data_IF_754933387728
#
_entry.id   IF_754933387728
#
_cell.length_a   1.000
_cell.length_b   1.000
_cell.length_c   1.000
_cell.angle_alpha   90.00
_cell.angle_beta   90.00
_cell.angle_gamma   90.00
#
_symmetry.space_group_name_H-M   'P 1'
#
loop_
_entity.id
_entity.type
_entity.pdbx_description
1 polymer ?
#
# COMPACT_ATOMS: atom_id res chain seq x y z
N UNK A 1 -12.76 30.13 -14.47
CA UNK A 1 -13.01 28.90 -15.70
C UNK A 1 -11.54 28.13 -15.24
N UNK A 2 -12.32 26.88 -14.25
CA UNK A 2 -11.82 25.85 -13.91
C UNK A 2 -10.33 25.44 -15.52
N UNK A 3 -9.67 25.27 -14.70
CA UNK A 3 -7.93 24.81 -15.82
C UNK A 3 -9.09 22.98 -16.01
N UNK A 4 -9.54 22.87 -17.16
CA UNK A 4 -9.46 21.22 -17.17
C UNK A 4 -8.28 20.94 -17.94
N UNK A 5 -8.01 19.51 -17.75
CA UNK A 5 -6.42 18.79 -18.17
C UNK A 5 -5.55 18.85 -16.92
N UNK A 6 -5.94 19.16 -16.09
CA UNK A 6 -4.57 19.17 -14.68
C UNK A 6 -3.49 17.86 -14.99
N UNK A 7 -2.31 17.87 -14.84
CA UNK A 7 -1.45 16.69 -14.63
C UNK A 7 -2.12 15.78 -13.62
N UNK A 8 -1.83 14.59 -14.06
CA UNK A 8 -2.28 13.28 -13.00
C UNK A 8 -1.78 13.15 -11.52
N UNK A 9 -0.86 13.39 -11.21
CA UNK A 9 -0.20 13.82 -9.96
C UNK A 9 -1.06 14.79 -9.02
N UNK A 10 -1.34 16.05 -9.60
CA UNK A 10 -2.22 17.27 -9.20
C UNK A 10 -3.52 16.77 -9.25
N UNK A 11 -3.93 15.86 -10.01
CA UNK A 11 -5.11 15.51 -9.66
C UNK A 11 -5.70 14.45 -8.93
N UNK A 12 -4.68 13.69 -8.72
CA UNK A 12 -4.90 12.35 -7.64
C UNK A 12 -4.43 12.64 -6.35
N UNK A 13 -3.73 13.85 -6.05
CA UNK A 13 -2.88 14.03 -4.69
C UNK A 13 -2.91 15.45 -3.99
N UNK A 14 -3.89 16.32 -5.04
CA UNK A 14 -4.64 17.94 -4.85
C UNK A 14 -3.42 18.61 -5.31
N UNK A 15 -3.37 20.20 -5.05
CA UNK A 15 -2.27 20.98 -4.46
C UNK A 15 -3.04 22.22 -3.75
N UNK A 16 -2.27 22.93 -2.94
CA UNK A 16 -2.72 24.09 -2.59
C UNK A 16 -1.70 25.17 -2.76
N UNK A 17 -2.13 26.40 -3.35
CA UNK A 17 -1.34 27.45 -3.37
C UNK A 17 -2.33 28.65 -2.50
N UNK A 18 -1.75 29.09 -1.45
CA UNK A 18 -2.13 30.34 -0.55
C UNK A 18 -1.76 31.30 -1.42
N UNK A 19 -1.41 31.73 -2.23
CA UNK A 19 -1.15 33.35 -2.93
C UNK A 19 -2.43 32.61 -4.40
N UNK A 20 -2.63 32.28 -4.41
CA UNK A 20 -4.05 31.99 -5.44
C UNK A 20 -4.79 30.52 -5.74
N UNK A 21 -5.75 30.84 -4.42
CA UNK A 21 -6.59 30.21 -3.84
C UNK A 21 -7.51 29.75 -4.85
N UNK A 22 -7.77 30.37 -5.73
CA UNK A 22 -8.75 29.53 -7.24
C UNK A 22 -8.29 29.01 -8.08
N UNK A 23 -6.82 28.29 -7.91
CA UNK A 23 -6.34 27.00 -8.34
C UNK A 23 -5.76 25.82 -7.67
N UNK A 24 -6.72 25.97 -6.28
CA UNK A 24 -6.38 24.75 -5.99
C UNK A 24 -7.03 23.50 -5.99
N UNK A 25 -6.56 22.32 -5.88
CA UNK A 25 -7.27 21.19 -6.48
C UNK A 25 -7.06 20.20 -5.07
N UNK A 26 -8.58 19.92 -4.74
CA UNK A 26 -8.51 18.74 -3.48
C UNK A 26 -8.50 17.40 -4.36
N UNK A 27 -7.63 16.72 -3.33
CA UNK A 27 -7.08 15.14 -3.39
C UNK A 27 -8.01 14.37 -3.89
N UNK A 28 -8.34 13.27 -5.11
CA UNK A 28 -8.80 12.35 -5.24
C UNK A 28 -8.54 11.30 -4.33
N UNK A 29 -6.74 10.83 -4.47
CA UNK A 29 -6.55 9.89 -2.95
C UNK A 29 -6.69 10.42 -1.76
N UNK A 30 -6.40 9.28 -1.36
CA UNK A 30 -6.46 8.97 1.01
C UNK A 30 -5.24 8.18 0.97
N UNK A 31 -4.32 8.28 1.80
CA UNK A 31 -3.06 7.62 1.53
C UNK A 31 -2.88 7.28 3.25
N UNK A 32 -2.92 6.27 3.85
CA UNK A 32 -3.19 5.79 5.09
C UNK A 32 -1.16 5.53 4.98
N UNK A 33 -0.80 6.20 6.27
CA UNK A 33 0.70 5.52 6.86
C UNK A 33 0.89 3.95 6.92
N UNK A 34 1.87 3.73 6.21
CA UNK A 34 2.33 2.27 6.23
C UNK A 34 2.32 1.81 7.74
N UNK A 35 1.80 0.93 8.71
CA UNK A 35 1.86 0.28 10.17
C UNK A 35 2.70 -1.15 10.23
N UNK A 36 3.19 -1.24 10.74
CA UNK A 36 3.44 -2.82 10.78
C UNK A 36 2.05 -4.04 11.55
N UNK A 37 1.99 -4.50 11.34
CA UNK A 37 1.09 -5.62 11.59
C UNK A 37 1.52 -6.65 13.04
N UNK A 38 3.00 -6.22 12.98
CA UNK A 38 3.11 -7.32 14.44
C UNK A 38 4.04 -5.93 15.07
N UNK A 39 4.52 -6.51 16.38
CA UNK A 39 5.05 -5.77 17.20
C UNK A 39 6.11 -5.39 16.81
N UNK A 40 6.60 -4.51 16.64
CA UNK A 40 7.57 -3.57 16.18
C UNK A 40 9.17 -3.97 17.21
N UNK A 41 10.02 -4.88 17.24
CA UNK A 41 11.54 -4.46 17.58
C UNK A 41 12.52 -4.03 16.83
N UNK A 42 12.94 -2.45 17.22
CA UNK A 42 14.11 -1.63 16.55
C UNK A 42 15.29 -2.58 17.18
N UNK A 43 16.02 -3.14 16.58
CA UNK A 43 17.62 -3.19 16.66
C UNK A 43 18.17 -1.98 15.91
N UNK A 44 19.89 -2.07 16.45
CA UNK A 44 20.77 -1.22 16.44
C UNK A 44 21.58 -2.17 15.68
N UNK A 45 22.31 -1.66 14.58
CA UNK A 45 23.70 -1.71 14.38
C UNK A 45 24.50 -0.90 14.26
N UNK A 46 25.69 -1.36 14.80
CA UNK A 46 26.84 -0.50 15.52
C UNK A 46 28.28 -0.92 14.32
N UNK A 47 28.17 -0.13 13.39
CA UNK A 47 29.19 0.77 12.74
C UNK A 47 30.54 1.51 12.86
N UNK A 48 31.79 1.26 12.02
CA UNK A 48 32.93 2.09 12.02
C UNK A 48 33.43 2.64 10.68
N UNK A 49 33.92 3.57 10.82
CA UNK A 49 34.48 3.86 9.67
C UNK A 49 35.92 4.22 10.05
N UNK A 50 36.42 2.73 8.82
CA UNK A 50 38.04 2.97 9.06
C UNK A 50 38.85 4.11 8.28
N UNK A 51 39.91 4.92 8.88
CA UNK A 51 40.59 5.90 8.41
C UNK A 51 42.03 5.13 7.18
N UNK A 52 41.65 4.51 6.28
CA UNK A 52 42.85 4.40 5.67
C UNK A 52 44.47 4.89 5.95
N UNK A 53 44.58 6.34 6.26
CA UNK A 53 45.92 6.79 6.04
C UNK A 53 46.12 6.76 7.42
N UNK A 54 45.69 6.62 8.62
CA UNK A 54 46.22 6.29 10.17
C UNK A 54 47.37 5.83 10.42
N UNK A 55 48.06 6.35 11.84
CA UNK A 55 49.03 5.43 12.11
C UNK A 55 49.10 3.90 12.13
N UNK A 56 50.22 3.09 12.13
CA UNK A 56 50.43 1.56 12.14
C UNK A 56 50.26 1.07 13.09
N UNK A 57 49.92 2.08 14.34
CA UNK A 57 49.79 1.52 15.63
C UNK A 57 48.15 1.64 16.06
N UNK A 58 47.25 2.25 15.61
CA UNK A 58 46.04 2.29 15.58
C UNK A 58 45.16 2.01 14.77
N UNK A 59 44.83 0.98 15.29
CA UNK A 59 43.24 0.11 14.52
C UNK A 59 42.55 1.21 13.68
N UNK A 60 42.33 2.21 13.56
CA UNK A 60 42.18 2.85 12.11
C UNK A 60 40.98 3.19 12.60
N UNK A 61 39.91 3.06 13.44
CA UNK A 61 38.50 3.46 13.61
C UNK A 61 38.16 5.26 14.02
N UNK A 62 38.17 5.63 12.75
CA UNK A 62 37.96 7.68 13.40
C UNK A 62 36.63 7.65 13.63
N UNK A 63 35.41 7.13 13.43
CA UNK A 63 34.09 7.58 13.75
C UNK A 63 33.34 5.80 13.98
N UNK A 64 32.85 5.89 14.86
CA UNK A 64 31.48 5.03 15.55
C UNK A 64 30.41 5.68 15.57
N UNK A 65 29.38 4.82 14.89
CA UNK A 65 28.02 5.31 14.91
C UNK A 65 27.00 3.96 15.39
N UNK A 66 25.84 4.37 15.05
CA UNK A 66 24.61 3.39 15.33
C UNK A 66 23.49 3.79 14.01
N UNK A 67 22.77 3.00 13.58
CA UNK A 67 21.92 2.58 12.72
C UNK A 67 20.24 1.77 13.40
N UNK A 68 19.23 2.40 13.73
CA UNK A 68 17.85 1.39 13.88
C UNK A 68 17.51 0.99 13.02
N UNK A 69 17.60 -0.29 13.02
CA UNK A 69 16.59 -1.00 11.48
C UNK A 69 15.46 -1.88 12.16
N UNK A 70 14.18 -2.24 11.41
CA UNK A 70 13.93 -3.62 11.71
C UNK A 70 13.32 -4.17 10.25
N UNK A 71 12.95 -5.77 10.81
CA UNK A 71 11.98 -6.34 9.51
C UNK A 71 10.88 -6.68 9.87
N UNK A 72 9.54 -5.70 9.90
CA UNK A 72 8.26 -5.45 10.02
C UNK A 72 7.60 -5.63 8.62
N UNK A 73 6.34 -6.81 8.92
CA UNK A 73 5.12 -6.74 8.16
C UNK A 73 4.46 -5.69 8.16
N UNK A 74 4.32 -5.03 6.84
CA UNK A 74 3.79 -3.78 7.06
C UNK A 74 2.43 -3.65 6.41
N UNK A 75 1.28 -3.32 6.98
CA UNK A 75 0.44 -3.41 6.21
C UNK A 75 -0.15 -1.72 5.65
N UNK A 76 -0.60 -1.72 3.78
CA UNK A 76 -0.64 -0.69 3.47
C UNK A 76 -2.03 -0.25 2.97
N UNK A 77 -2.44 0.90 3.15
CA UNK A 77 -3.93 1.25 2.71
C UNK A 77 -4.13 2.78 2.16
N UNK A 78 -4.97 2.54 0.68
CA UNK A 78 -4.86 3.46 0.09
C UNK A 78 -6.18 3.46 -0.64
N UNK A 79 -7.06 4.61 -0.88
CA UNK A 79 -8.27 5.01 -1.45
C UNK A 79 -8.09 5.80 -2.73
N UNK A 80 -9.34 5.52 -3.82
CA UNK A 80 -9.35 6.25 -4.88
C UNK A 80 -10.65 6.66 -5.01
N UNK A 81 -10.91 7.84 -5.02
CA UNK A 81 -12.66 8.58 -5.25
C UNK A 81 -12.37 8.90 -6.68
N UNK A 82 -12.90 8.38 -7.70
CA UNK A 82 -13.11 8.05 -8.85
C UNK A 82 -13.61 9.37 -9.39
N UNK A 83 -15.32 9.79 -8.75
CA UNK A 83 -15.51 10.86 -8.67
C UNK A 83 -15.02 12.82 -8.66
N UNK A 84 -14.27 11.98 -7.70
CA UNK A 84 -13.64 13.41 -7.48
C UNK A 84 -12.07 13.33 -8.76
N UNK A 85 -11.54 12.74 -8.88
CA UNK A 85 -10.75 12.07 -9.83
C UNK A 85 -10.76 12.75 -11.62
N UNK A 86 -12.33 12.24 -11.72
CA UNK A 86 -13.03 12.71 -12.96
C UNK A 86 -13.22 14.51 -13.18
N UNK A 87 -13.92 14.84 -11.80
CA UNK A 87 -13.96 16.31 -11.58
C UNK A 87 -12.36 17.28 -11.74
N UNK A 88 -11.15 16.66 -11.26
CA UNK A 88 -10.26 17.25 -11.16
C UNK A 88 -9.64 17.38 -12.60
N UNK A 89 -9.65 15.83 -13.24
CA UNK A 89 -9.46 15.54 -14.70
C UNK A 89 -9.96 16.65 -15.93
N UNK A 90 -11.57 16.63 -15.57
CA UNK A 90 -12.30 17.12 -16.71
C UNK A 90 -12.90 16.43 -17.61
N UNK A 91 -12.53 15.14 -17.52
CA UNK A 91 -12.50 14.02 -18.42
C UNK A 91 -12.84 12.57 -18.40
N UNK A 92 -13.67 11.79 -19.05
CA UNK A 92 -13.86 10.35 -18.67
C UNK A 92 -12.90 9.53 -19.65
N UNK A 93 -12.25 10.19 -20.35
CA UNK A 93 -10.78 9.22 -21.56
C UNK A 93 -9.96 8.61 -20.45
N UNK A 94 -9.45 9.58 -19.45
CA UNK A 94 -8.08 9.30 -18.93
C UNK A 94 -8.12 8.67 -17.51
N UNK A 95 -9.52 8.28 -17.47
CA UNK A 95 -9.77 8.12 -15.55
C UNK A 95 -9.35 6.73 -15.44
N UNK A 96 -9.88 5.81 -16.11
CA UNK A 96 -9.15 4.33 -16.30
C UNK A 96 -8.06 4.00 -16.00
N UNK A 97 -7.08 4.93 -17.50
CA UNK A 97 -5.44 4.75 -17.50
C UNK A 97 -4.83 4.98 -15.96
N UNK A 98 -5.37 6.40 -15.86
CA UNK A 98 -4.48 6.85 -14.16
C UNK A 98 -4.88 6.57 -13.35
N UNK A 99 -6.33 5.95 -13.04
CA UNK A 99 -6.32 4.95 -11.81
C UNK A 99 -5.67 3.46 -12.12
N UNK A 100 -5.51 2.90 -13.32
CA UNK A 100 -4.44 1.85 -13.15
C UNK A 100 -3.09 2.14 -13.12
N UNK A 101 -2.58 3.55 -13.46
CA UNK A 101 -1.14 3.52 -13.39
C UNK A 101 -0.78 3.76 -11.53
N UNK A 102 -1.56 4.30 -11.02
CA UNK A 102 -1.78 4.93 -9.65
C UNK A 102 -1.95 3.38 -8.83
N UNK A 103 -2.33 2.65 -9.26
CA UNK A 103 -2.71 1.27 -8.46
C UNK A 103 -1.55 0.71 -8.92
N UNK A 104 -0.96 0.78 -9.94
CA UNK A 104 0.34 0.26 -10.10
C UNK A 104 1.64 0.28 -9.58
N UNK A 105 1.65 1.67 -9.54
CA UNK A 105 2.74 2.33 -8.91
C UNK A 105 3.08 2.28 -7.08
N UNK A 106 1.54 2.08 -6.50
CA UNK A 106 1.19 2.18 -5.07
C UNK A 106 1.85 0.63 -4.89
N UNK A 107 1.34 -0.31 -5.49
CA UNK A 107 1.82 -1.43 -5.39
C UNK A 107 3.41 -1.91 -5.43
N UNK A 108 3.51 -0.99 -6.73
CA UNK A 108 5.47 -1.79 -6.47
C UNK A 108 6.23 -0.95 -5.95
N UNK A 109 5.82 0.82 -5.37
CA UNK A 109 6.63 1.68 -4.76
C UNK A 109 7.39 1.08 -3.92
N UNK A 110 8.89 1.93 -3.36
CA UNK A 110 9.42 1.36 -2.09
C UNK A 110 10.08 2.64 -1.91
N UNK A 111 10.10 3.20 -0.81
CA UNK A 111 11.10 4.11 -0.33
C UNK A 111 12.52 4.01 -0.40
N UNK A 112 13.18 5.31 -0.97
CA UNK A 112 14.86 5.10 -1.21
C UNK A 112 15.17 5.14 -0.13
N UNK A 113 15.02 5.64 0.97
CA UNK A 113 15.93 6.29 1.94
C UNK A 113 16.27 4.87 2.44
N UNK A 114 17.97 4.67 2.66
CA UNK A 114 18.79 4.17 3.21
C UNK A 114 18.59 2.72 2.57
N UNK A 115 18.45 2.50 0.88
CA UNK A 115 18.07 1.06 0.28
C UNK A 115 19.43 0.88 -0.07
N UNK A 116 20.71 1.57 -0.33
CA UNK A 116 22.07 1.62 -0.59
C UNK A 116 22.60 0.72 0.49
N UNK A 117 22.51 1.10 1.92
CA UNK A 117 22.85 0.10 2.97
C UNK A 117 21.92 -1.00 3.48
N UNK A 118 20.58 -0.95 3.31
CA UNK A 118 19.71 -2.18 3.75
C UNK A 118 19.44 -3.02 2.95
N UNK A 119 19.48 -2.73 1.62
CA UNK A 119 18.23 -3.44 0.23
C UNK A 119 17.37 -3.91 -0.03
N UNK A 120 16.65 -2.96 1.31
CA UNK A 120 15.31 -3.41 0.99
C UNK A 120 13.61 -3.19 0.26
N UNK A 121 14.32 -4.09 -1.35
CA UNK A 121 13.57 -4.21 -2.23
C UNK A 121 12.99 -5.62 -1.89
N UNK A 122 11.46 -5.84 -1.50
CA UNK A 122 10.55 -6.22 -1.34
C UNK A 122 9.26 -5.71 -2.03
N UNK A 123 8.49 -6.88 -3.20
CA UNK A 123 7.01 -6.49 -3.21
C UNK A 123 6.14 -7.25 -2.47
N UNK A 124 4.91 -6.96 -2.49
CA UNK A 124 3.83 -7.54 -1.48
C UNK A 124 3.47 -8.46 -1.49
N UNK A 125 3.60 -9.34 -0.31
CA UNK A 125 2.89 -11.13 -0.20
C UNK A 125 1.33 -11.05 -0.57
N UNK A 126 0.67 -10.44 -0.25
CA UNK A 126 -0.68 -9.91 -0.67
C UNK A 126 -1.02 -8.56 -1.14
N UNK A 127 -2.66 -8.45 -2.24
CA UNK A 127 -2.19 -7.43 -2.72
C UNK A 127 -4.15 -7.62 -2.52
N UNK A 128 -4.69 -6.77 -2.01
CA UNK A 128 -6.47 -6.99 -2.31
C UNK A 128 -6.84 -5.77 -3.10
N UNK A 129 -8.05 -5.61 -3.37
CA UNK A 129 -8.32 -4.39 -4.42
C UNK A 129 -9.89 -4.91 -3.86
N UNK A 130 -10.78 -3.76 -4.00
CA UNK A 130 -12.39 -3.67 -3.44
C UNK A 130 -12.84 -2.35 -4.21
N UNK A 131 -13.62 -2.78 -5.06
CA UNK A 131 -14.47 -1.42 -5.31
C UNK A 131 -16.03 -1.31 -4.88
N UNK A 132 -16.04 -0.20 -4.71
CA UNK A 132 -17.53 0.10 -3.80
C UNK A 132 -17.87 0.90 -4.18
N UNK A 133 -19.48 1.14 -3.75
CA UNK A 133 -20.36 2.32 -4.19
C UNK A 133 -20.30 2.80 -2.71
N UNK A 134 -19.98 4.19 -2.53
CA UNK A 134 -20.33 4.85 -0.92
C UNK A 134 -18.63 4.75 -0.49
N UNK A 135 -18.73 4.68 1.17
CA UNK A 135 -17.60 5.02 1.67
C UNK A 135 -16.36 4.34 1.90
N UNK A 136 -14.91 4.40 1.92
CA UNK A 136 -13.99 3.67 1.57
C UNK A 136 -14.10 2.73 3.26
N UNK A 137 -13.37 1.95 3.81
CA UNK A 137 -13.45 1.11 4.38
C UNK A 137 -12.11 0.08 4.45
N UNK A 138 -11.07 0.80 6.02
CA UNK A 138 -10.04 -0.01 5.80
C UNK A 138 -10.03 -0.92 6.64
N UNK A 139 -9.08 -2.31 6.50
CA UNK A 139 -8.96 -3.16 7.12
C UNK A 139 -7.90 -3.21 8.58
N UNK A 140 -7.21 -1.78 8.49
CA UNK A 140 -6.41 -1.78 9.87
C UNK A 140 -6.91 -2.40 11.24
N UNK A 141 -7.80 -2.47 11.38
CA UNK A 141 -8.06 -3.26 12.94
C UNK A 141 -8.26 -4.59 12.84
N UNK A 142 -7.98 -4.91 11.65
CA UNK A 142 -7.14 -6.71 11.58
C UNK A 142 -6.34 -7.15 12.73
N UNK A 143 -5.49 -5.78 12.56
CA UNK A 143 -4.02 -5.81 13.03
C UNK A 143 -3.96 -4.91 14.90
N UNK A 144 -5.16 -4.56 15.14
CA UNK A 144 -4.91 -3.88 16.07
C UNK A 144 -4.39 -4.91 17.39
N UNK A 145 -4.66 -6.28 17.32
CA UNK A 145 -4.08 -7.11 17.91
C UNK A 145 -2.78 -7.38 17.32
N UNK A 146 -1.41 -7.51 17.60
CA UNK A 146 -0.34 -7.40 16.91
C UNK A 146 -0.10 -9.23 16.47
N UNK A 147 0.67 -9.13 15.47
CA UNK A 147 0.68 -10.46 14.75
C UNK A 147 1.97 -11.12 15.27
N UNK A 148 1.97 -12.25 15.66
CA UNK A 148 3.02 -12.94 15.77
C UNK A 148 3.19 -14.36 15.06
N UNK A 149 4.53 -14.90 14.87
CA UNK A 149 4.49 -16.74 14.61
C UNK A 149 3.82 -16.88 15.55
N UNK A 150 3.00 -18.13 14.95
CA UNK A 150 2.53 -19.24 16.34
C UNK A 150 1.63 -20.20 16.03
N UNK A 151 1.52 -21.32 16.69
CA UNK A 151 0.91 -22.70 16.31
C UNK A 151 1.60 -22.97 14.83
N UNK A 152 2.62 -22.83 14.50
CA UNK A 152 3.16 -23.89 13.12
C UNK A 152 2.68 -22.68 12.30
N UNK A 153 2.46 -21.60 12.24
CA UNK A 153 2.32 -20.09 11.03
C UNK A 153 3.35 -19.35 11.11
N UNK A 154 3.70 -18.73 9.87
CA UNK A 154 4.84 -17.60 10.25
C UNK A 154 3.69 -16.59 10.32
N UNK A 155 4.27 -15.37 10.44
CA UNK A 155 3.92 -14.09 11.03
C UNK A 155 2.81 -13.43 9.63
N UNK A 156 2.97 -14.14 8.25
CA UNK A 156 2.32 -13.73 7.07
C UNK A 156 1.23 -14.62 7.20
N UNK A 157 1.13 -15.80 7.19
CA UNK A 157 -0.13 -16.81 7.45
C UNK A 157 -0.95 -15.77 8.64
N UNK A 158 -0.61 -16.03 9.58
CA UNK A 158 -1.18 -15.66 10.23
C UNK A 158 -2.15 -14.15 10.26
N UNK A 159 -0.92 -13.23 9.48
CA UNK A 159 -1.42 -11.64 8.96
C UNK A 159 -2.91 -12.09 8.16
N UNK A 160 -2.85 -12.81 7.05
CA UNK A 160 -3.59 -13.27 6.19
C UNK A 160 -4.81 -13.72 6.77
N UNK A 161 -4.63 -14.78 7.55
CA UNK A 161 -5.93 -15.22 8.14
C UNK A 161 -6.79 -14.41 9.09
N UNK A 162 -5.85 -12.74 9.70
CA UNK A 162 -6.41 -12.20 10.20
C UNK A 162 -7.55 -11.20 9.53
N UNK A 163 -6.53 -10.47 8.45
CA UNK A 163 -7.23 -9.70 7.36
C UNK A 163 -8.93 -10.58 7.08
N UNK A 164 -8.40 -12.23 6.32
CA UNK A 164 -9.67 -12.74 6.09
C UNK A 164 -11.07 -12.70 7.04
N UNK A 165 -10.49 -13.39 8.32
CA UNK A 165 -11.81 -13.22 8.98
C UNK A 165 -12.38 -12.03 9.23
N UNK A 166 -11.21 -10.83 9.87
CA UNK A 166 -11.69 -9.13 9.73
C UNK A 166 -12.55 -8.90 8.44
N UNK A 167 -12.51 -9.18 7.10
CA UNK A 167 -13.51 -9.11 6.40
C UNK A 167 -14.56 -9.73 6.10
N UNK A 168 -14.62 -11.07 6.79
CA UNK A 168 -15.69 -11.89 6.98
C UNK A 168 -16.68 -11.12 8.09
N UNK A 169 -15.88 -10.47 9.15
CA UNK A 169 -16.92 -10.05 10.06
C UNK A 169 -17.39 -8.51 9.89
N UNK A 170 -16.60 -7.97 8.76
CA UNK A 170 -17.23 -6.88 8.39
C UNK A 170 -18.60 -6.87 7.51
N UNK A 171 -18.28 -7.64 6.33
CA UNK A 171 -19.16 -8.43 5.55
C UNK A 171 -20.30 -8.30 6.08
N UNK A 172 -20.17 -9.75 7.17
CA UNK A 172 -21.54 -9.74 8.11
C UNK A 172 -22.21 -9.07 8.85
N UNK A 173 -21.30 -7.82 9.43
CA UNK A 173 -21.86 -6.93 9.98
C UNK A 173 -22.89 -5.96 8.88
N UNK A 174 -21.98 -5.37 7.98
CA UNK A 174 -22.51 -4.03 7.09
C UNK A 174 -23.31 -4.92 6.34
N UNK A 175 -22.79 -5.56 5.64
CA UNK A 175 -23.16 -6.59 4.16
C UNK A 175 -22.24 -6.44 3.26
N UNK A 176 -22.73 -6.59 1.99
CA UNK A 176 -21.54 -6.77 1.15
C UNK A 176 -22.50 -5.47 -0.03
N UNK A 177 -23.65 -5.21 0.24
CA UNK A 177 -23.96 -4.46 -0.99
C UNK A 177 -23.88 -3.41 -2.10
N UNK A 178 -22.63 -2.43 -1.08
CA UNK A 178 -21.88 -1.58 -1.32
C UNK A 178 -20.80 -2.02 -2.33
N UNK A 179 -20.36 -3.24 -2.32
CA UNK A 179 -19.36 -3.93 -3.12
C UNK A 179 -19.37 -4.42 -4.25
N UNK A 180 -18.96 -3.95 -5.24
CA UNK A 180 -18.77 -3.74 -6.65
C UNK A 180 -18.14 -5.26 -7.01
N UNK A 181 -16.71 -5.04 -6.58
CA UNK A 181 -15.38 -6.19 -7.00
C UNK A 181 -14.98 -6.25 -5.75
N UNK A 182 -14.80 -7.47 -5.38
CA UNK A 182 -13.59 -7.39 -4.27
C UNK A 182 -12.54 -8.62 -5.05
N UNK A 183 -10.96 -9.03 -4.68
CA UNK A 183 -10.20 -9.38 -5.50
C UNK A 183 -9.07 -9.11 -4.66
N UNK A 184 -8.70 -10.24 -4.59
CA UNK A 184 -6.96 -10.58 -3.43
C UNK A 184 -6.12 -11.67 -4.71
N UNK A 185 -4.54 -11.24 -4.35
CA UNK A 185 -4.05 -12.26 -4.96
C UNK A 185 -3.08 -12.25 -3.99
N UNK A 186 -2.46 -13.13 -3.54
CA UNK A 186 -1.23 -13.84 -2.42
C UNK A 186 -0.44 -14.80 -3.16
N UNK A 187 0.92 -14.71 -2.16
CA UNK A 187 1.52 -15.67 -2.34
C UNK A 187 1.10 -17.52 -2.43
N UNK A 188 1.22 -18.20 -3.50
CA UNK A 188 0.77 -19.78 -3.63
C UNK A 188 0.60 -20.33 -1.97
N UNK A 189 1.79 -20.38 -1.10
CA UNK A 189 1.88 -21.00 0.54
C UNK A 189 0.54 -20.00 1.04
N UNK A 190 0.37 -18.62 0.88
CA UNK A 190 -0.26 -18.10 1.78
C UNK A 190 -2.32 -18.25 1.74
N UNK A 191 -2.39 -18.83 -0.04
CA UNK A 191 -3.74 -18.68 -0.83
C UNK A 191 -4.54 -19.92 0.33
N UNK A 192 -3.58 -20.61 1.06
CA UNK A 192 -4.34 -21.68 1.22
C UNK A 192 -4.86 -21.69 2.97
N UNK A 193 -4.48 -20.35 3.55
CA UNK A 193 -4.90 -19.97 4.59
C UNK A 193 -6.19 -19.02 4.31
N UNK A 194 -6.68 -18.54 3.42
CA UNK A 194 -7.99 -17.95 2.88
C UNK A 194 -8.97 -18.86 3.08
N UNK A 195 -10.06 -18.91 3.97
CA UNK A 195 -11.49 -18.93 3.64
C UNK A 195 -11.98 -18.22 2.87
N UNK A 196 -13.28 -17.30 3.72
CA UNK A 196 -13.30 -16.43 3.24
C UNK A 196 -13.64 -15.84 2.01
N UNK A 197 -12.26 -15.41 1.51
CA UNK A 197 -11.68 -14.39 0.18
C UNK A 197 -11.40 -15.49 -0.52
N UNK A 198 -10.96 -16.90 -0.63
CA UNK A 198 -10.50 -17.86 -1.14
C UNK A 198 -11.23 -17.53 -2.87
N UNK A 199 -12.50 -17.47 -2.83
CA UNK A 199 -13.39 -17.12 -4.02
C UNK A 199 -13.42 -16.29 -5.17
N UNK A 200 -12.68 -15.42 -4.37
CA UNK A 200 -12.02 -13.66 -4.93
C UNK A 200 -10.76 -14.10 -5.78
N UNK A 201 -10.01 -14.77 -5.13
CA UNK A 201 -8.62 -14.95 -5.19
C UNK A 201 -8.00 -14.69 -7.10
N UNK A 202 -7.18 -14.03 -7.25
CA UNK A 202 -7.06 -13.96 -8.54
C UNK A 202 -5.39 -13.87 -8.92
N UNK A 203 -5.57 -14.98 -10.62
CA UNK A 203 -3.99 -15.32 -10.59
C UNK A 203 -2.60 -14.89 -11.06
N UNK A 204 -2.96 -13.43 -10.82
CA UNK A 204 -2.03 -12.16 -10.88
C UNK A 204 -2.24 -11.25 -10.56
N UNK A 205 -1.28 -10.24 -9.87
CA UNK A 205 -1.75 -8.88 -9.42
C UNK A 205 -2.04 -7.81 -10.52
N UNK A 206 -1.31 -8.84 -12.11
CA UNK A 206 -2.06 -7.65 -13.33
C UNK A 206 -3.73 -8.42 -13.12
N UNK A 207 -3.67 -9.60 -13.15
CA UNK A 207 -5.41 -9.95 -13.75
C UNK A 207 -6.79 -8.78 -12.25
N UNK A 208 -5.91 -9.13 -10.81
CA UNK A 208 -6.30 -8.32 -10.27
C UNK A 208 -6.51 -7.07 -10.81
N UNK A 209 -5.56 -6.04 -10.82
CA UNK A 209 -5.90 -4.20 -11.10
C UNK A 209 -6.82 -4.64 -12.71
N UNK A 210 -7.17 -5.36 -13.53
CA UNK A 210 -7.56 -5.31 -14.63
C UNK A 210 -9.30 -5.61 -14.89
N UNK A 211 -9.22 -6.27 -13.57
CA UNK A 211 -11.22 -6.78 -13.25
C UNK A 211 -11.64 -5.88 -12.42
N UNK A 212 -10.32 -5.55 -11.37
CA UNK A 212 -11.41 -4.03 -10.38
C UNK A 212 -11.20 -2.56 -11.47
N UNK A 213 -9.89 -2.78 -12.43
CA UNK A 213 -10.79 -1.39 -13.21
C UNK A 213 -11.86 -1.33 -14.53
N UNK A 214 -12.26 -2.88 -14.62
CA UNK A 214 -12.87 -3.42 -15.77
C UNK A 214 -14.42 -2.89 -14.52
N UNK A 215 -14.50 -3.25 -13.12
CA UNK A 215 -15.28 -2.78 -12.40
C UNK A 215 -15.59 -1.26 -11.85
N UNK A 216 -14.78 -0.63 -11.85
CA UNK A 216 -14.58 0.46 -11.56
C UNK A 216 -15.04 1.51 -12.90
N UNK A 217 -15.26 1.25 -13.69
CA UNK A 217 -15.27 2.12 -15.19
C UNK A 217 -16.22 0.98 -16.33
N UNK A 218 -16.92 1.09 -15.89
CA UNK A 218 -17.94 0.01 -16.86
C UNK A 218 -18.23 0.67 -18.42
N UNK A 219 -17.46 0.17 -19.36
CA UNK A 219 -17.54 1.23 -20.66
C UNK A 219 -16.51 1.44 -21.34
N UNK A 220 -15.03 1.40 -20.23
CA UNK A 220 -13.92 1.75 -20.86
C UNK A 220 -13.02 1.36 -21.69
N UNK A 221 -13.49 0.13 -22.06
CA UNK A 221 -13.01 -1.13 -23.14
C UNK A 221 -13.70 -0.99 -24.43
#
# INVERSE_FOLDING_TARGET
>A
MAESNKPGDVALFGRMMASLPTVNVDAAVQMAHAISVNALQQEFDFFTAVDDLGASDDQGADHIGETGYNSSTYYRFTTVDTVQLEKNLGTKEQLAEITQAFAEAFVKAIPTGHQNAFAAHSLPAAVMVVVRNGQPVSLVDAFESPIAPKNGKSLLENAVIKLDTHWADLTKMYGEKSVVFKGIVTRAQLAKQLENLANCEKPSVEDLLKDAIAAAFPGAN
#
